data_IF_466525225552
#
_entry.id   IF_466525225552
#
_cell.length_a   1.000
_cell.length_b   1.000
_cell.length_c   1.000
_cell.angle_alpha   90.00
_cell.angle_beta   90.00
_cell.angle_gamma   90.00
#
_symmetry.space_group_name_H-M   'P 1'
#
loop_
_entity.id
_entity.type
_entity.pdbx_description
1 polymer ?
#
# COMPACT_ATOMS: atom_id res chain seq x y z
N UNK A 1 -5.36 -11.40 15.18
CA UNK A 1 -4.75 -11.22 13.69
C UNK A 1 -4.18 -11.58 12.95
N UNK A 2 -3.84 -12.51 11.93
CA UNK A 2 -2.73 -12.93 11.36
C UNK A 2 -2.40 -12.49 9.98
N UNK A 3 -1.29 -11.63 9.96
CA UNK A 3 -0.91 -11.01 8.41
C UNK A 3 0.12 -10.53 8.15
N UNK A 4 -0.07 -10.35 6.91
CA UNK A 4 1.85 -10.14 6.46
C UNK A 4 1.62 -8.90 5.83
N UNK A 5 2.44 -7.59 5.99
CA UNK A 5 2.45 -6.46 5.77
C UNK A 5 3.77 -6.38 4.06
N UNK A 6 3.52 -5.77 3.02
CA UNK A 6 4.07 -6.36 2.32
C UNK A 6 4.43 -4.76 1.53
N UNK A 7 5.59 -4.25 0.80
CA UNK A 7 5.83 -2.67 0.40
C UNK A 7 6.44 -2.92 -1.41
N UNK A 8 6.45 -2.30 -2.20
CA UNK A 8 7.14 -2.41 -3.27
C UNK A 8 8.05 -1.52 -3.06
N UNK A 9 9.59 -1.01 -2.69
CA UNK A 9 9.99 0.11 -2.83
C UNK A 9 10.95 0.29 -4.10
N UNK A 10 11.47 1.16 -4.31
CA UNK A 10 12.64 1.58 -5.82
C UNK A 10 13.05 2.35 -5.15
N UNK A 11 14.10 2.51 -5.23
CA UNK A 11 15.41 3.01 -5.05
C UNK A 11 15.82 4.28 -5.74
N UNK A 12 15.85 5.55 -5.84
CA UNK A 12 16.49 6.08 -6.82
C UNK A 12 17.70 7.30 -6.21
N UNK A 13 17.26 7.25 -4.53
CA UNK A 13 17.86 8.38 -3.87
C UNK A 13 18.42 8.15 -2.40
N UNK A 14 19.22 8.94 -1.90
CA UNK A 14 19.19 8.27 -0.43
C UNK A 14 18.26 8.52 0.86
N UNK A 15 17.62 10.05 0.14
CA UNK A 15 15.85 10.19 0.75
C UNK A 15 14.99 8.66 1.06
N UNK A 16 14.94 8.24 -0.72
CA UNK A 16 13.86 7.15 -0.64
C UNK A 16 14.35 5.94 0.75
N UNK A 17 15.93 5.57 0.98
CA UNK A 17 16.41 5.05 2.07
C UNK A 17 16.21 5.15 3.24
N UNK A 18 16.48 6.62 3.53
CA UNK A 18 16.03 7.26 4.74
C UNK A 18 14.10 6.90 5.21
N UNK A 19 13.55 7.12 3.84
CA UNK A 19 12.56 7.29 4.14
C UNK A 19 12.15 5.36 4.64
N UNK A 20 12.54 4.44 3.76
CA UNK A 20 12.73 3.34 3.65
C UNK A 20 13.18 2.74 5.36
N UNK A 21 13.79 3.40 6.09
CA UNK A 21 14.55 2.98 7.65
C UNK A 21 12.78 3.85 8.93
N UNK A 22 12.37 4.64 8.36
CA UNK A 22 11.39 5.45 8.89
C UNK A 22 9.80 4.32 8.96
N UNK A 23 10.14 4.16 7.41
CA UNK A 23 8.99 2.92 6.84
C UNK A 23 9.07 1.98 8.01
N UNK A 24 10.30 1.28 7.79
CA UNK A 24 10.37 0.07 8.54
C UNK A 24 9.97 -0.04 10.30
N UNK A 25 10.50 1.10 10.49
CA UNK A 25 10.24 1.40 11.83
C UNK A 25 8.71 1.50 12.40
N UNK A 26 8.40 2.57 11.58
CA UNK A 26 6.78 2.63 11.97
C UNK A 26 5.82 1.24 11.56
N UNK A 27 6.38 0.35 10.78
CA UNK A 27 5.86 -0.80 10.62
C UNK A 27 6.16 -2.08 11.65
N UNK A 28 7.44 -1.73 12.13
CA UNK A 28 6.98 -2.53 13.59
C UNK A 28 6.86 -2.49 14.60
N UNK A 29 6.12 -1.71 14.35
CA UNK A 29 5.63 -1.00 15.94
C UNK A 29 3.84 -2.00 15.80
N UNK A 30 3.21 -2.54 14.96
CA UNK A 30 2.43 -3.48 14.60
C UNK A 30 2.65 -5.06 14.21
N UNK A 31 3.61 -4.86 13.80
CA UNK A 31 4.23 -6.51 13.04
C UNK A 31 5.60 -6.71 12.26
N UNK A 32 6.05 -7.80 13.00
CA UNK A 32 7.74 -8.04 12.84
C UNK A 32 7.57 -8.93 11.14
N UNK A 33 6.19 -9.34 10.64
CA UNK A 33 5.47 -9.98 10.01
C UNK A 33 5.44 -8.85 8.50
N UNK A 34 6.56 -8.89 7.91
CA UNK A 34 6.69 -7.59 6.64
C UNK A 34 7.40 -8.63 5.55
N UNK A 35 7.46 -7.96 4.40
CA UNK A 35 8.10 -8.53 2.94
C UNK A 35 8.47 -7.37 2.60
N UNK A 36 9.47 -6.73 1.81
CA UNK A 36 9.87 -5.84 0.94
C UNK A 36 10.46 -5.91 -0.27
N UNK A 37 9.47 -6.15 -1.37
CA UNK A 37 10.14 -6.34 -3.19
C UNK A 37 10.91 -4.68 -2.94
N UNK A 38 12.05 -4.75 -3.25
CA UNK A 38 12.78 -3.46 -3.59
C UNK A 38 14.00 -3.65 -4.84
N UNK A 39 14.26 -2.72 -5.33
CA UNK A 39 15.84 -3.00 -6.06
C UNK A 39 16.82 -2.04 -5.38
N UNK A 40 17.14 -1.81 -4.01
CA UNK A 40 17.83 -1.21 -3.44
C UNK A 40 18.99 -2.64 -2.49
N UNK A 41 19.49 -2.82 -2.81
CA UNK A 41 21.01 -3.36 -2.61
C UNK A 41 21.44 -3.22 -0.89
N UNK A 42 20.94 -1.86 -1.01
CA UNK A 42 21.10 -2.08 0.81
C UNK A 42 20.54 -2.04 1.62
N UNK A 43 19.52 -2.46 1.68
CA UNK A 43 18.56 -2.87 2.50
C UNK A 43 18.72 -4.40 3.11
N UNK A 44 18.84 -4.50 4.44
CA UNK A 44 18.74 -5.85 5.34
C UNK A 44 17.99 -6.92 4.16
N UNK A 45 18.58 -8.22 4.50
CA UNK A 45 18.38 -9.16 3.66
C UNK A 45 17.11 -10.06 4.19
N UNK A 46 17.03 -9.78 5.36
CA UNK A 46 15.80 -10.10 6.51
C UNK A 46 14.57 -10.00 5.59
N UNK A 47 13.21 -10.19 5.54
CA UNK A 47 12.41 -9.74 4.67
C UNK A 47 12.44 -9.25 3.23
N UNK A 48 13.50 -9.40 2.95
CA UNK A 48 13.69 -8.41 1.65
C UNK A 48 13.89 -9.34 0.52
N UNK A 49 13.28 -9.12 -0.75
CA UNK A 49 13.04 -9.83 -2.02
C UNK A 49 14.02 -8.66 -3.29
N UNK A 50 14.90 -8.91 -3.28
CA UNK A 50 15.62 -8.17 -4.43
C UNK A 50 15.48 -8.39 -5.88
N UNK A 51 14.56 -7.33 -6.70
CA UNK A 51 14.30 -7.79 -8.42
C UNK A 51 15.90 -6.93 -8.53
N UNK A 52 16.11 -7.25 -10.05
CA UNK A 52 17.60 -6.87 -10.64
C UNK A 52 17.15 -5.05 -11.23
N UNK A 53 15.65 -5.31 -11.21
CA UNK A 53 15.12 -3.43 -12.01
C UNK A 53 13.87 -3.54 -11.55
N UNK A 54 13.44 -2.37 -11.83
CA UNK A 54 12.38 -1.25 -11.61
C UNK A 54 11.10 -2.22 -13.02
N UNK A 55 10.12 -1.95 -12.68
CA UNK A 55 9.35 -2.80 -14.10
C UNK A 55 8.71 -1.39 -14.67
N UNK A 56 9.31 -0.37 -13.84
CA UNK A 56 8.76 1.07 -14.06
C UNK A 56 7.51 1.48 -13.54
N UNK A 57 7.52 2.67 -13.83
CA UNK A 57 6.34 3.53 -12.83
C UNK A 57 4.87 3.98 -14.54
N UNK A 58 3.98 3.99 -13.33
CA UNK A 58 2.73 4.21 -14.81
C UNK A 58 2.85 4.70 -15.83
N UNK A 59 2.80 6.09 -15.45
CA UNK A 59 3.55 6.81 -17.17
C UNK A 59 4.31 6.64 -17.76
N UNK A 60 5.10 5.32 -17.17
CA UNK A 60 6.17 4.49 -18.68
C UNK A 60 5.27 3.47 -18.97
N UNK A 61 4.61 2.98 -18.27
CA UNK A 61 3.77 2.15 -19.14
C UNK A 61 2.67 2.49 -20.09
N UNK A 62 2.05 3.65 -19.60
CA UNK A 62 1.11 4.09 -20.73
C UNK A 62 1.61 4.58 -22.03
N UNK A 63 3.26 4.63 -21.88
CA UNK A 63 4.40 5.30 -22.91
C UNK A 63 4.52 3.76 -23.40
N UNK A 64 4.88 2.52 -23.14
CA UNK A 64 5.60 1.28 -23.36
C UNK A 64 4.40 0.73 -23.96
N UNK A 65 2.49 0.59 -23.82
CA UNK A 65 1.65 0.31 -23.67
C UNK A 65 1.69 -1.84 -22.87
N UNK A 66 2.18 -1.53 -21.60
CA UNK A 66 2.70 -2.36 -20.74
C UNK A 66 1.05 -3.02 -20.18
N UNK A 67 0.13 -3.03 -20.83
CA UNK A 67 -1.27 -3.70 -20.12
C UNK A 67 -1.60 -3.97 -18.58
N UNK A 68 -1.26 -2.71 -17.76
CA UNK A 68 -1.55 -2.10 -16.22
C UNK A 68 -0.60 -2.89 -15.34
N UNK A 69 0.34 -3.77 -15.81
CA UNK A 69 1.42 -4.17 -14.85
C UNK A 69 2.49 -3.29 -14.61
N UNK A 70 2.65 -2.14 -13.71
CA UNK A 70 3.52 -1.71 -13.40
C UNK A 70 4.44 -1.97 -12.30
N UNK A 71 6.11 -1.66 -11.73
CA UNK A 71 6.38 -2.26 -10.21
C UNK A 71 5.74 -2.23 -9.38
N UNK A 72 4.54 -1.10 -9.15
CA UNK A 72 3.27 -1.27 -8.01
C UNK A 72 2.63 -1.94 -8.25
N UNK A 73 1.61 -2.75 -9.18
CA UNK A 73 1.29 -3.80 -9.34
C UNK A 73 1.20 -5.00 -9.52
N UNK A 74 3.25 -5.08 -10.10
CA UNK A 74 3.73 -6.40 -9.78
C UNK A 74 4.09 -6.52 -8.37
N UNK A 75 4.96 -5.92 -7.77
CA UNK A 75 4.42 -5.99 -6.24
C UNK A 75 3.53 -6.37 -5.35
N UNK A 76 2.77 -5.55 -5.68
CA UNK A 76 1.31 -6.39 -5.15
C UNK A 76 1.10 -7.65 -5.12
N UNK A 77 1.07 -8.12 -6.60
CA UNK A 77 0.65 -9.27 -7.09
C UNK A 77 1.74 -10.35 -6.38
N UNK A 78 2.79 -10.26 -6.26
CA UNK A 78 3.94 -10.77 -5.46
C UNK A 78 3.72 -11.18 -4.12
N UNK A 79 3.30 -9.99 -3.39
CA UNK A 79 3.55 -10.02 -2.07
C UNK A 79 2.20 -10.37 -1.46
N UNK A 80 0.69 -10.37 -2.09
CA UNK A 80 -0.38 -10.91 -1.92
C UNK A 80 -0.08 -12.71 -2.55
N UNK A 81 0.23 -13.03 -3.19
CA UNK A 81 1.16 -14.47 -3.53
C UNK A 81 1.97 -15.45 -1.98
N UNK A 82 2.96 -14.35 -1.38
CA UNK A 82 3.52 -14.58 -0.70
C UNK A 82 2.67 -14.82 0.59
N UNK A 83 1.71 -13.53 1.00
CA UNK A 83 0.35 -13.93 1.99
C UNK A 83 0.08 -15.13 2.01
N UNK A 84 -0.60 -15.32 1.08
CA UNK A 84 -1.55 -16.77 0.73
C UNK A 84 -0.94 -17.72 0.89
N UNK A 85 0.66 -17.87 0.14
CA UNK A 85 1.63 -19.29 0.53
C UNK A 85 1.49 -19.27 2.24
N UNK A 86 1.61 -18.36 3.02
CA UNK A 86 1.89 -18.04 4.37
C UNK A 86 0.55 -18.46 5.26
N UNK A 87 -0.27 -18.52 4.65
CA UNK A 87 -1.37 -18.90 4.74
C UNK A 87 -2.50 -17.58 6.00
N UNK A 88 -1.68 -16.35 5.44
CA UNK A 88 -2.43 -15.34 5.96
C UNK A 88 -2.74 -13.96 5.14
N UNK A 89 -3.58 -12.99 5.78
CA UNK A 89 -4.26 -12.20 5.26
C UNK A 89 -2.90 -11.10 5.01
N UNK A 90 -3.31 -10.82 3.80
CA UNK A 90 -1.99 -9.84 3.06
C UNK A 90 -2.76 -8.12 3.20
N UNK A 91 -1.76 -7.11 3.89
CA UNK A 91 -1.82 -5.37 4.22
C UNK A 91 -0.48 -4.97 3.28
N UNK A 92 -1.37 -4.46 2.05
CA UNK A 92 -0.07 -3.48 1.64
C UNK A 92 0.13 -2.21 2.07
N UNK A 93 1.18 -1.71 2.22
CA UNK A 93 1.57 -0.56 2.86
C UNK A 93 2.44 0.07 1.64
N UNK A 94 2.21 0.87 1.72
CA UNK A 94 3.57 1.95 0.31
C UNK A 94 4.22 2.36 0.61
N UNK A 95 5.27 2.90 0.11
CA UNK A 95 6.89 2.56 0.83
C UNK A 95 7.35 4.22 1.65
N UNK A 96 6.37 4.50 1.31
CA UNK A 96 6.29 6.19 1.79
C UNK A 96 4.67 6.30 2.67
N UNK A 97 3.93 5.28 2.96
CA UNK A 97 3.04 5.12 3.64
C UNK A 97 3.24 5.07 5.30
N UNK A 98 2.63 6.16 6.31
CA UNK A 98 2.84 5.99 8.13
C UNK A 98 1.81 5.76 8.06
N UNK A 99 1.77 4.86 9.35
CA UNK A 99 0.85 4.61 10.10
C UNK A 99 0.35 5.46 11.11
N UNK A 100 -0.87 5.53 11.96
CA UNK A 100 -0.61 6.42 13.26
C UNK A 100 -1.94 5.59 14.09
N UNK A 101 -1.71 5.17 15.13
CA UNK A 101 -3.36 4.91 16.26
C UNK A 101 -3.05 3.32 15.50
N UNK A 102 -4.41 2.77 16.09
CA UNK A 102 -4.37 0.95 15.94
C UNK A 102 -4.90 1.07 14.31
N UNK A 103 -4.17 1.67 13.28
CA UNK A 103 -4.85 1.15 12.20
C UNK A 103 -5.12 -0.62 11.41
N UNK A 104 -4.08 -1.30 11.71
CA UNK A 104 -4.47 -3.20 11.45
C UNK A 104 -5.96 -3.46 11.88
N UNK A 105 -6.19 -2.51 13.60
CA UNK A 105 -7.84 -3.36 13.73
C UNK A 105 -8.72 -2.43 13.30
N UNK A 106 -8.45 -0.81 13.21
CA UNK A 106 -9.40 -0.33 12.30
C UNK A 106 -9.85 -0.60 10.82
N UNK A 107 -9.14 -1.51 10.03
CA UNK A 107 -8.77 -1.75 8.80
C UNK A 107 -9.50 -3.40 8.60
N UNK A 108 -9.48 -4.02 10.01
CA UNK A 108 -10.41 -5.09 10.23
C UNK A 108 -11.96 -4.92 10.24
N UNK A 109 -12.07 -3.76 11.42
CA UNK A 109 -13.42 -3.15 11.20
C UNK A 109 -14.26 -2.76 10.25
N UNK A 110 -13.33 -2.26 9.77
CA UNK A 110 -13.60 -1.57 8.03
C UNK A 110 -14.07 -2.64 6.97
N UNK A 111 -13.05 -4.08 7.39
CA UNK A 111 -13.42 -5.10 6.06
C UNK A 111 -14.66 -5.84 6.10
N UNK A 112 -14.86 -6.11 7.84
CA UNK A 112 -16.33 -6.84 7.70
C UNK A 112 -16.29 -8.04 7.50
N UNK A 113 -17.59 -7.99 6.29
CA UNK A 113 -17.64 -9.43 6.08
C UNK A 113 -17.04 -9.42 4.44
N UNK A 114 -16.24 -8.42 4.21
CA UNK A 114 -16.37 -7.98 2.58
C UNK A 114 -14.51 -9.13 2.44
N UNK A 115 -13.88 -9.03 1.18
CA UNK A 115 -12.91 -10.03 1.32
C UNK A 115 -11.52 -8.96 0.99
N UNK A 116 -11.84 -7.38 0.69
CA UNK A 116 -11.16 -6.64 0.45
C UNK A 116 -11.38 -5.62 0.88
N UNK A 117 -10.56 -4.61 1.63
CA UNK A 117 -10.72 -3.08 1.84
C UNK A 117 -9.86 -2.48 1.67
N UNK A 118 -9.96 -1.41 0.90
CA UNK A 118 -9.29 -0.31 0.33
C UNK A 118 -9.61 1.30 0.65
N UNK A 119 -8.81 2.00 0.73
CA UNK A 119 -9.04 3.28 0.67
C UNK A 119 -10.29 4.00 0.41
N UNK A 120 -10.47 5.02 1.21
CA UNK A 120 -11.68 5.84 0.80
C UNK A 120 -11.48 6.66 -0.58
N UNK A 121 -13.03 6.52 -0.77
CA UNK A 121 -13.06 7.45 -2.48
C UNK A 121 -12.46 8.93 -1.55
N UNK A 122 -11.68 9.60 -2.82
CA UNK A 122 -11.32 10.65 -2.60
C UNK A 122 -12.29 11.70 -3.57
N UNK A 123 -13.12 12.85 -2.62
CA UNK A 123 -13.81 13.75 -3.34
C UNK A 123 -13.48 14.74 -3.86
N UNK A 124 -12.02 15.03 -2.90
CA UNK A 124 -11.50 16.18 -2.96
C UNK A 124 -10.44 16.35 -4.25
N UNK A 125 -9.93 14.79 -4.72
CA UNK A 125 -8.81 14.66 -6.05
C UNK A 125 -9.67 13.62 -6.95
N UNK A 126 -10.74 14.50 -7.86
CA UNK A 126 -11.42 13.74 -8.70
C UNK A 126 -10.57 12.97 -10.19
N UNK A 127 -9.51 12.88 -9.73
CA UNK A 127 -8.35 12.39 -10.74
C UNK A 127 -7.97 11.03 -10.25
N UNK A 128 -7.67 11.37 -8.50
CA UNK A 128 -7.80 9.96 -7.96
C UNK A 128 -9.33 8.70 -6.83
N UNK A 129 -9.37 7.54 -7.89
CA UNK A 129 -10.65 7.35 -7.41
C UNK A 129 -10.82 6.57 -6.24
N UNK A 130 -9.56 6.44 -5.53
CA UNK A 130 -9.80 6.40 -4.26
C UNK A 130 -7.82 6.12 -3.70
N UNK A 131 -7.78 6.23 -2.46
CA UNK A 131 -6.61 5.90 -1.47
C UNK A 131 -5.54 4.78 -1.74
N UNK A 132 -4.87 4.38 -2.15
CA UNK A 132 -4.56 3.31 -2.56
C UNK A 132 -3.04 2.73 -1.44
N UNK A 133 -2.37 3.67 -0.87
CA UNK A 133 -1.13 3.79 -0.27
C UNK A 133 -1.55 2.53 1.13
N UNK A 134 -3.09 1.84 1.36
CA UNK A 134 -3.19 0.97 2.58
C UNK A 134 -3.63 0.34 2.21
N UNK A 135 -4.16 -1.01 2.20
CA UNK A 135 -5.20 -1.75 2.00
C UNK A 135 -4.95 -3.27 2.21
N UNK A 136 -6.42 -4.04 3.18
CA UNK A 136 -6.24 -5.12 3.76
C UNK A 136 -7.04 -6.50 2.32
N UNK A 137 -6.19 -7.19 2.14
CA UNK A 137 -7.29 -8.29 1.39
C UNK A 137 -7.15 -9.57 2.95
N UNK A 138 -7.85 -10.39 2.53
CA UNK A 138 -8.51 -11.45 3.45
C UNK A 138 -7.77 -12.71 2.83
N UNK A 139 -6.96 -13.59 3.53
CA UNK A 139 -6.41 -14.82 3.14
C UNK A 139 -7.03 -15.19 2.15
N UNK A 140 -8.29 -15.73 2.78
CA UNK A 140 -9.76 -16.65 1.95
C UNK A 140 -10.09 -16.00 -0.15
N UNK A 141 -9.68 -14.25 0.34
CA UNK A 141 -10.00 -13.73 -0.97
C UNK A 141 -8.73 -13.45 -1.85
N UNK A 142 -7.71 -14.16 -1.43
CA UNK A 142 -5.99 -13.16 -2.28
C UNK A 142 -6.66 -13.67 -3.48
N UNK A 143 -6.47 -15.20 -4.04
CA UNK A 143 -7.00 -16.11 -5.16
C UNK A 143 -7.55 -15.09 -6.19
N UNK A 144 -8.72 -14.78 -5.58
CA UNK A 144 -10.26 -14.36 -6.42
C UNK A 144 -9.57 -12.53 -6.68
N UNK A 145 -9.02 -11.95 -6.05
CA UNK A 145 -8.72 -11.04 -5.95
C UNK A 145 -7.58 -10.28 -7.22
N UNK A 146 -6.37 -11.22 -7.30
CA UNK A 146 -5.23 -11.85 -8.31
C UNK A 146 -6.51 -12.44 -9.49
N UNK A 147 -6.99 -13.00 -9.87
CA UNK A 147 -7.79 -13.70 -10.78
C UNK A 147 -8.53 -12.34 -11.40
N UNK A 148 -9.32 -11.54 -10.53
CA UNK A 148 -10.00 -10.20 -10.85
C UNK A 148 -8.54 -9.54 -11.67
N UNK A 149 -7.74 -9.09 -10.77
CA UNK A 149 -6.81 -7.87 -10.94
C UNK A 149 -5.85 -8.28 -12.34
N UNK A 150 -5.53 -9.21 -12.15
CA UNK A 150 -4.75 -9.27 -13.63
C UNK A 150 -5.74 -10.08 -14.96
N UNK A 151 -6.77 -10.52 -14.56
CA UNK A 151 -7.87 -10.50 -16.06
C UNK A 151 -8.73 -9.44 -16.51
N UNK A 152 -8.54 -8.26 -15.25
CA UNK A 152 -9.19 -7.35 -15.72
C UNK A 152 -8.61 -6.65 -17.34
N UNK A 153 -9.96 -6.12 -18.31
CA UNK A 153 -8.96 -5.78 -19.13
C UNK A 153 -8.41 -4.03 -18.77
N UNK A 154 -7.20 -3.90 -19.40
CA UNK A 154 -6.60 -2.74 -19.07
C UNK A 154 -6.45 -1.53 -20.35
N UNK A 155 -7.41 -0.81 -19.94
CA UNK A 155 -7.27 0.73 -21.25
C UNK A 155 -6.04 1.67 -20.64
N UNK A 156 -5.26 1.70 -21.72
CA UNK A 156 -4.16 2.55 -21.83
C UNK A 156 -4.33 3.91 -20.91
N UNK A 157 -5.80 4.55 -20.64
CA UNK A 157 -5.92 5.80 -19.94
C UNK A 157 -6.00 5.41 -18.48
N UNK A 158 -6.42 3.79 -18.49
CA UNK A 158 -6.78 3.63 -16.94
C UNK A 158 -5.36 3.34 -15.57
N UNK A 159 -5.55 4.31 -15.01
CA UNK A 159 -4.36 3.85 -13.47
C UNK A 159 -4.94 2.61 -13.27
N UNK A 160 -3.06 2.22 -12.06
CA UNK A 160 -3.59 0.99 -11.68
C UNK A 160 -4.80 0.70 -10.67
N UNK A 161 -4.80 2.07 -10.15
CA UNK A 161 -5.72 2.09 -8.83
C UNK A 161 -7.08 2.63 -9.50
N UNK A 162 -7.50 2.74 -10.74
CA UNK A 162 -8.69 2.20 -10.86
C UNK A 162 -9.43 0.83 -11.35
N UNK A 163 -8.19 -0.20 -11.54
CA UNK A 163 -8.99 -1.49 -11.50
C UNK A 163 -9.47 -1.79 -9.95
N UNK A 164 -8.79 -1.35 -8.94
CA UNK A 164 -9.59 -1.66 -7.68
C UNK A 164 -11.16 -1.16 -8.03
N UNK A 165 -11.51 0.16 -7.85
CA UNK A 165 -12.29 0.91 -8.36
C UNK A 165 -13.12 -0.37 -9.04
N UNK A 166 -12.92 -0.89 -10.45
CA UNK A 166 -13.45 -1.55 -11.70
C UNK A 166 -13.98 -2.67 -10.68
N UNK A 167 -12.84 -3.41 -9.78
CA UNK A 167 -13.26 -4.92 -8.95
C UNK A 167 -14.11 -4.61 -8.40
N UNK A 168 -14.53 -3.09 -7.15
CA UNK A 168 -15.27 -3.30 -6.47
C UNK A 168 -17.00 -2.94 -7.44
N UNK A 169 -16.73 -2.40 -8.12
CA UNK A 169 -17.95 -2.28 -9.58
C UNK A 169 -18.60 -3.59 -10.05
N UNK A 170 -17.81 -4.30 -10.29
CA UNK A 170 -18.31 -5.96 -10.50
C UNK A 170 -18.26 -6.66 -9.57
N UNK A 171 -18.27 -6.33 -8.46
CA UNK A 171 -18.31 -8.04 -7.75
C UNK A 171 -18.48 -6.57 -5.61
N UNK A 172 -19.65 -5.67 -5.66
CA UNK A 172 -19.63 -4.96 -4.28
C UNK A 172 -19.61 -5.43 -3.24
N UNK A 173 -20.32 -6.86 -3.12
CA UNK A 173 -20.08 -7.69 -1.70
C UNK A 173 -18.86 -7.88 -1.12
N UNK A 174 -18.11 -7.92 -2.61
CA UNK A 174 -16.74 -8.82 -1.59
C UNK A 174 -15.69 -7.34 -1.68
N UNK A 175 -15.81 -6.26 -2.00
CA UNK A 175 -15.28 -4.99 -1.41
C UNK A 175 -15.88 -3.87 -0.72
N UNK A 176 -14.99 -3.58 0.48
CA UNK A 176 -15.02 -2.33 1.46
C UNK A 176 -14.05 -1.21 1.46
N UNK A 177 -14.80 -0.25 2.00
CA UNK A 177 -13.82 1.41 1.84
C UNK A 177 -13.54 1.37 3.89
N UNK A 178 -12.08 1.66 3.49
CA UNK A 178 -11.47 2.43 4.72
C UNK A 178 -12.29 3.73 4.92
N UNK A 179 -12.44 4.00 6.25
CA UNK A 179 -13.52 5.09 6.77
C UNK A 179 -12.58 6.10 7.18
N UNK A 180 -11.18 5.67 7.33
CA UNK A 180 -10.40 6.73 8.12
C UNK A 180 -9.26 6.52 6.99
N UNK A 181 -8.04 7.86 7.17
CA UNK A 181 -6.59 7.99 6.18
C UNK A 181 -7.14 8.91 5.30
N UNK A 182 -6.08 10.03 5.23
CA UNK A 182 -5.89 11.07 4.29
C UNK A 182 -5.37 10.74 3.01
N UNK A 183 -4.62 9.80 2.87
CA UNK A 183 -3.53 9.54 1.66
C UNK A 183 -2.36 10.39 1.16
N UNK A 184 -3.03 11.18 0.30
CA UNK A 184 -1.97 12.67 -0.17
C UNK A 184 -2.20 14.08 0.41
N UNK A 185 -4.10 13.68 1.13
CA UNK A 185 -4.31 15.76 1.45
C UNK A 185 -3.63 16.07 2.96
N UNK A 186 -3.41 17.19 2.50
CA UNK A 186 -3.28 17.62 3.82
C UNK A 186 -4.21 19.11 4.25
N UNK A 187 -4.26 19.29 5.42
CA UNK A 187 -3.45 19.40 6.32
C UNK A 187 -3.67 17.64 6.77
N UNK A 188 -2.08 17.85 7.29
CA UNK A 188 -2.25 15.81 8.22
C UNK A 188 -2.57 16.24 9.97
N UNK A 189 -4.01 14.96 9.95
CA UNK A 189 -4.86 14.72 11.33
C UNK A 189 -4.09 14.88 12.29
N UNK A 190 -3.57 15.38 12.82
CA UNK A 190 -2.38 15.29 14.14
C UNK A 190 -3.19 14.84 14.97
N UNK A 191 -4.61 15.46 15.38
CA UNK A 191 -5.39 15.54 16.57
C UNK A 191 -6.78 13.57 16.37
N UNK A 192 -6.31 13.16 15.74
CA UNK A 192 -6.91 11.75 15.20
C UNK A 192 -6.38 10.88 15.39
N UNK A 193 -7.20 10.15 16.54
CA UNK A 193 -6.86 8.57 16.56
C UNK A 193 -5.97 7.75 16.00
N UNK A 194 -6.43 7.63 14.59
CA UNK A 194 -6.28 6.61 13.69
C UNK A 194 -5.94 6.93 12.38
N UNK A 195 -5.29 7.58 11.58
CA UNK A 195 -4.93 7.62 10.04
C UNK A 195 -3.75 7.16 9.57
N UNK A 196 -3.39 7.47 8.19
CA UNK A 196 -2.33 7.27 7.73
C UNK A 196 -2.20 8.21 6.35
N UNK A 197 -1.25 8.56 6.31
CA UNK A 197 -0.41 9.69 5.13
C UNK A 197 0.66 9.02 4.26
N UNK A 198 0.97 9.91 3.17
CA UNK A 198 2.20 9.10 2.33
C UNK A 198 2.57 10.35 1.47
N UNK A 199 3.35 10.53 1.29
CA UNK A 199 4.03 11.53 0.36
C UNK A 199 4.94 12.68 1.42
N UNK A 200 5.47 12.74 2.57
CA UNK A 200 5.80 12.97 3.34
C UNK A 200 6.82 13.95 2.61
N UNK A 201 6.70 15.20 3.89
CA UNK A 201 7.92 16.49 3.52
C UNK A 201 8.99 16.32 4.85
N UNK A 202 10.00 16.93 4.67
CA UNK A 202 10.59 17.21 5.79
C UNK A 202 10.30 17.69 6.88
N UNK A 203 9.39 19.06 6.52
CA UNK A 203 8.57 19.62 8.08
C UNK A 203 7.94 18.40 8.64
N UNK A 204 7.13 17.95 7.57
CA UNK A 204 5.91 17.09 8.08
C UNK A 204 6.50 16.07 9.26
N UNK A 205 7.68 15.47 8.61
CA UNK A 205 8.20 13.96 9.63
C UNK A 205 9.28 14.90 10.57
N UNK A 206 9.78 15.74 10.48
CA UNK A 206 9.99 16.75 12.13
C UNK A 206 8.89 17.33 12.61
N UNK A 207 7.93 17.32 12.67
CA UNK A 207 5.97 17.77 13.02
C UNK A 207 6.20 16.24 14.03
N UNK A 208 5.80 15.11 13.01
CA UNK A 208 5.44 13.86 13.75
C UNK A 208 6.49 13.41 14.55
N UNK A 209 8.36 13.64 14.31
CA UNK A 209 8.77 13.76 15.22
C UNK A 209 8.93 13.58 16.96
N UNK A 210 8.92 16.00 16.71
CA UNK A 210 8.10 16.36 17.71
C UNK A 210 7.15 15.62 18.67
N UNK A 211 5.97 15.14 18.30
CA UNK A 211 4.97 14.96 18.74
C UNK A 211 5.37 12.69 19.31
N UNK A 212 6.43 12.72 19.32
CA UNK A 212 6.68 11.39 19.33
C UNK A 212 6.06 9.83 18.26
N UNK A 213 5.64 10.20 17.31
CA UNK A 213 4.85 9.80 16.44
C UNK A 213 5.17 8.99 15.28
N UNK A 214 6.44 9.36 15.24
CA UNK A 214 8.05 8.58 14.77
C UNK A 214 9.59 8.55 15.38
N UNK A 215 9.65 7.48 15.34
CA UNK A 215 11.18 7.36 16.01
C UNK A 215 12.14 7.22 14.90
N UNK A 216 13.30 8.04 14.65
CA UNK A 216 14.58 8.40 14.21
C UNK A 216 15.34 7.48 14.81
N UNK A 217 16.15 6.45 13.94
CA UNK A 217 17.22 5.22 14.62
C UNK A 217 18.55 6.31 14.01
#
# INVERSE_FOLDING_TARGET
>A
MDYVVGSGYHYRSDWDRSFYDIWRTNTERYTHNYVVISTDRGVPAANHILCSHNIGHVGDLIKENREGLCGWSASICALAMIAYNCGKDFIYKEADCLWFGPVPERMYQDLGDNGMVFGAKMDAAPWMNCAQSTFLIRHSFILDFLRGYLFLPHDKDMLPEDKFVKLEENSPDNYGRLSFGIDRMRPLPWDSEVWYAQQWNQQELDEAKSRGLILYT
#
